data_IF_939685297902
#
_entry.id   IF_939685297902
#
_cell.length_a   1.000
_cell.length_b   1.000
_cell.length_c   1.000
_cell.angle_alpha   90.00
_cell.angle_beta   90.00
_cell.angle_gamma   90.00
#
_symmetry.space_group_name_H-M   'P 1'
#
loop_
_entity.id
_entity.type
_entity.pdbx_description
1 polymer ?
#
# COMPACT_ATOMS: atom_id res chain seq x y z
N UNK A 1 -3.55 0.16 -28.14
CA UNK A 1 -2.61 1.38 -27.29
C UNK A 1 -3.70 1.52 -26.35
N UNK A 2 -3.65 1.93 -24.99
CA UNK A 2 -4.70 2.09 -23.87
C UNK A 2 -5.06 3.44 -24.20
N UNK A 3 -5.96 4.34 -24.48
CA UNK A 3 -6.37 5.47 -24.49
C UNK A 3 -5.37 6.80 -23.34
N UNK A 4 -5.10 7.27 -23.71
CA UNK A 4 -4.50 8.86 -22.57
C UNK A 4 -5.74 9.04 -21.29
N UNK A 5 -5.35 8.98 -20.30
CA UNK A 5 -5.96 9.26 -19.04
C UNK A 5 -5.81 10.92 -19.11
N UNK A 6 -7.15 11.70 -18.77
CA UNK A 6 -7.16 12.82 -18.36
C UNK A 6 -7.21 13.17 -17.39
N UNK A 7 -6.09 13.80 -16.47
CA UNK A 7 -6.04 14.04 -15.37
C UNK A 7 -5.63 15.20 -14.84
N UNK A 8 -6.09 16.22 -15.37
CA UNK A 8 -5.95 17.93 -15.47
C UNK A 8 -5.88 18.31 -16.95
N UNK A 9 -7.04 19.48 -16.43
CA UNK A 9 -6.99 20.81 -17.34
C UNK A 9 -7.35 22.19 -17.01
N UNK A 10 -7.52 23.38 -17.49
CA UNK A 10 -7.78 24.53 -17.49
C UNK A 10 -8.16 25.00 -18.81
N UNK A 11 -8.98 26.19 -19.22
CA UNK A 11 -9.97 26.16 -20.04
C UNK A 11 -9.19 25.90 -21.95
N UNK A 12 -7.94 26.29 -21.59
CA UNK A 12 -6.82 26.32 -22.71
C UNK A 12 -6.09 25.16 -23.33
N UNK A 13 -5.45 24.32 -21.56
CA UNK A 13 -5.16 23.04 -22.08
C UNK A 13 -5.37 21.70 -21.14
N UNK A 14 -5.73 20.80 -21.84
CA UNK A 14 -5.51 19.50 -21.70
C UNK A 14 -4.13 18.67 -20.82
N UNK A 15 -4.01 18.25 -19.61
CA UNK A 15 -3.24 17.17 -19.73
C UNK A 15 -3.77 15.84 -19.59
N UNK A 16 -2.89 14.71 -19.83
CA UNK A 16 -3.30 13.54 -20.37
C UNK A 16 -2.42 12.82 -19.44
N UNK A 17 -1.95 11.52 -19.04
CA UNK A 17 -1.52 10.86 -18.52
C UNK A 17 -1.42 9.34 -19.60
N UNK A 18 -0.25 9.04 -19.88
CA UNK A 18 -0.14 7.91 -20.72
C UNK A 18 -0.37 6.07 -20.36
N UNK A 19 -0.77 5.64 -19.94
CA UNK A 19 -1.14 4.40 -19.26
C UNK A 19 0.34 3.70 -19.28
N UNK A 20 0.60 3.30 -20.50
CA UNK A 20 2.11 3.06 -20.05
C UNK A 20 2.89 3.75 -19.91
N UNK A 21 3.38 4.62 -19.61
CA UNK A 21 4.22 5.64 -18.72
C UNK A 21 4.16 5.65 -17.24
N UNK A 22 2.92 5.32 -16.84
CA UNK A 22 2.65 5.08 -15.33
C UNK A 22 3.21 3.98 -14.23
N UNK A 23 4.09 3.29 -15.28
CA UNK A 23 4.95 2.61 -14.53
C UNK A 23 6.41 3.00 -14.07
N UNK A 24 6.40 4.48 -14.19
CA UNK A 24 7.88 5.26 -13.44
C UNK A 24 7.44 5.83 -12.45
N UNK A 25 8.15 6.20 -11.37
CA UNK A 25 8.18 6.69 -10.32
C UNK A 25 7.58 8.37 -10.63
N UNK A 26 6.46 8.59 -9.67
CA UNK A 26 5.99 10.18 -9.77
C UNK A 26 6.09 10.96 -8.34
N UNK A 27 6.08 12.36 -8.17
CA UNK A 27 5.95 12.77 -7.26
C UNK A 27 4.89 14.12 -6.96
N UNK A 28 4.09 13.96 -6.50
CA UNK A 28 2.81 14.98 -6.25
C UNK A 28 3.41 15.64 -4.81
N UNK A 29 3.25 16.78 -4.71
CA UNK A 29 3.85 17.72 -3.97
C UNK A 29 3.13 19.04 -3.83
N UNK A 30 3.33 20.14 -2.73
CA UNK A 30 1.92 21.00 -2.64
C UNK A 30 2.18 21.24 -1.19
N UNK A 31 1.47 22.55 -0.34
CA UNK A 31 0.91 23.11 0.70
C UNK A 31 -0.32 21.84 1.35
N UNK A 32 -0.94 22.38 2.42
CA UNK A 32 -1.73 21.93 2.55
C UNK A 32 -2.93 22.87 2.23
N UNK A 33 -4.37 21.88 1.54
CA UNK A 33 -5.00 22.98 0.94
C UNK A 33 -5.22 23.03 -0.64
N UNK A 34 -4.04 22.52 -1.70
CA UNK A 34 -3.61 22.46 -2.70
C UNK A 34 -4.25 21.44 -4.07
N UNK A 35 -5.20 20.49 -2.84
CA UNK A 35 -5.88 19.67 -3.85
C UNK A 35 -4.68 18.52 -3.76
N UNK A 36 -3.40 18.09 -3.07
CA UNK A 36 -2.70 17.17 -3.32
C UNK A 36 -4.07 15.33 -3.38
N UNK A 37 -4.97 15.64 -2.30
CA UNK A 37 -5.82 14.35 -1.82
C UNK A 37 -6.14 14.20 -3.31
N UNK A 38 -6.93 15.42 -3.96
CA UNK A 38 -7.93 15.69 -4.78
C UNK A 38 -7.11 15.33 -6.57
N UNK A 39 -6.04 15.21 -6.48
CA UNK A 39 -5.01 14.80 -7.54
C UNK A 39 -4.90 13.32 -7.54
N UNK A 40 -4.58 12.46 -6.26
CA UNK A 40 -4.45 11.45 -5.95
C UNK A 40 -5.60 11.01 -6.29
N UNK A 41 -6.27 11.24 -5.74
CA UNK A 41 -8.03 10.36 -5.80
C UNK A 41 -8.35 10.74 -7.55
N UNK A 42 -8.18 11.65 -8.01
CA UNK A 42 -8.55 11.44 -9.81
C UNK A 42 -7.04 10.66 -10.72
N UNK A 43 -6.54 10.31 -9.94
CA UNK A 43 -5.52 9.25 -10.50
C UNK A 43 -5.94 8.26 -10.11
N UNK A 44 -5.97 7.76 -9.06
CA UNK A 44 -6.82 6.61 -8.91
C UNK A 44 -7.99 5.98 -9.19
N UNK A 45 -8.79 6.66 -9.52
CA UNK A 45 -10.28 7.02 -10.38
C UNK A 45 -9.87 6.62 -12.06
N UNK A 46 -9.52 7.23 -12.73
CA UNK A 46 -8.63 7.19 -14.22
C UNK A 46 -7.74 5.52 -14.40
N UNK A 47 -7.21 5.35 -13.48
CA UNK A 47 -6.17 3.69 -13.26
C UNK A 47 -7.42 3.19 -13.15
N UNK A 48 -8.47 2.76 -11.91
CA UNK A 48 -9.43 2.15 -11.79
C UNK A 48 -10.02 1.96 -12.94
N UNK A 49 -10.86 2.54 -13.39
CA UNK A 49 -11.43 3.16 -15.01
C UNK A 49 -11.24 2.05 -16.26
N UNK A 50 -9.92 2.25 -16.15
CA UNK A 50 -8.88 1.19 -17.26
C UNK A 50 -8.96 0.01 -16.88
N UNK A 51 -8.97 -0.77 -15.57
CA UNK A 51 -8.62 -1.88 -14.78
C UNK A 51 -7.64 -1.95 -14.71
N UNK A 52 -6.70 -0.97 -14.03
CA UNK A 52 -5.73 -1.05 -13.40
C UNK A 52 -5.67 -0.97 -11.70
N UNK A 53 -5.11 -1.96 -11.07
CA UNK A 53 -5.85 -2.00 -9.33
C UNK A 53 -4.62 -1.24 -8.85
N UNK A 54 -5.30 0.01 -8.11
CA UNK A 54 -4.35 0.93 -6.93
C UNK A 54 -4.34 0.54 -5.93
N UNK A 55 -2.93 0.79 -5.22
CA UNK A 55 -2.62 0.41 -3.67
C UNK A 55 -2.65 1.92 -3.46
N UNK A 56 -3.76 2.35 -2.17
CA UNK A 56 -3.11 3.84 -1.21
C UNK A 56 -3.16 3.04 -0.31
N UNK A 57 -2.08 3.73 0.74
CA UNK A 57 -2.27 4.08 1.90
C UNK A 57 -2.84 5.34 2.41
N UNK A 58 -3.70 5.16 2.95
CA UNK A 58 -4.67 6.53 3.42
C UNK A 58 -4.42 6.30 4.96
N UNK A 59 -3.30 7.25 5.17
CA UNK A 59 -3.46 8.09 6.68
C UNK A 59 -4.37 8.91 7.43
N UNK A 60 -4.83 9.55 6.38
CA UNK A 60 -5.60 10.97 7.30
C UNK A 60 -6.99 10.40 6.53
N UNK A 61 -7.50 9.42 6.32
CA UNK A 61 -9.17 8.80 5.78
C UNK A 61 -9.77 9.58 4.68
N UNK A 62 -8.67 10.62 4.05
CA UNK A 62 -9.27 11.54 2.68
C UNK A 62 -9.21 11.13 1.85
N UNK A 63 -9.19 9.98 1.48
CA UNK A 63 -8.64 9.19 -0.26
C UNK A 63 -9.90 7.99 -0.16
N UNK A 64 -10.42 7.62 1.32
CA UNK A 64 -11.34 6.53 1.01
C UNK A 64 -13.11 7.02 0.17
N UNK A 65 -13.05 8.49 0.08
CA UNK A 65 -14.19 9.07 -0.34
C UNK A 65 -14.60 8.29 -1.71
N UNK A 66 -13.88 8.04 -2.26
CA UNK A 66 -13.74 7.54 -3.91
C UNK A 66 -14.62 5.92 -4.26
N UNK A 67 -14.84 5.87 -2.97
CA UNK A 67 -15.71 4.63 -2.90
C UNK A 67 -17.46 4.83 -2.64
N UNK A 68 -17.34 6.48 -2.87
CA UNK A 68 -18.85 6.75 -2.86
C UNK A 68 -19.15 7.90 -4.56
N UNK A 69 -20.29 7.74 -4.73
CA UNK A 69 -20.96 8.73 -5.77
C UNK A 69 -20.83 9.96 -4.97
N UNK A 70 -19.49 11.08 -5.71
CA UNK A 70 -19.46 12.37 -5.25
C UNK A 70 -20.79 13.28 -5.04
N UNK A 71 -21.18 14.03 -3.74
CA UNK A 71 -22.42 14.52 -4.03
C UNK A 71 -22.19 16.10 -4.62
N UNK A 72 -23.18 16.57 -5.77
CA UNK A 72 -23.10 18.15 -6.07
C UNK A 72 -23.17 18.76 -4.94
N UNK A 73 -21.92 19.90 -4.65
CA UNK A 73 -22.03 20.71 -4.18
C UNK A 73 -21.68 22.07 -4.64
N UNK A 74 -21.72 23.15 -4.25
CA UNK A 74 -21.63 24.89 -4.95
C UNK A 74 -20.54 24.89 -5.35
N UNK A 75 -19.81 24.65 -4.30
CA UNK A 75 -18.46 24.99 -4.68
C UNK A 75 -17.58 23.80 -5.71
N UNK A 76 -18.08 22.32 -5.85
CA UNK A 76 -17.23 21.56 -6.97
C UNK A 76 -17.73 21.96 -8.16
N UNK A 77 -19.47 22.37 -8.24
CA UNK A 77 -19.73 22.81 -9.75
C UNK A 77 -19.07 23.97 -9.95
N UNK A 78 -19.28 25.19 -8.85
CA UNK A 78 -17.96 26.28 -9.45
C UNK A 78 -16.61 26.15 -9.59
N UNK A 79 -16.11 25.20 -9.47
CA UNK A 79 -14.28 24.60 -9.63
C UNK A 79 -14.94 23.95 -11.07
N UNK A 80 -16.21 22.71 -11.43
CA UNK A 80 -16.31 22.30 -12.46
C UNK A 80 -16.19 23.11 -13.47
N UNK A 81 -17.54 24.44 -13.69
CA UNK A 81 -17.16 25.34 -14.30
C UNK A 81 -15.89 26.27 -15.11
N UNK A 82 -15.19 26.56 -13.48
CA UNK A 82 -14.17 27.46 -14.04
C UNK A 82 -12.93 26.69 -14.62
N UNK A 83 -12.87 25.17 -14.90
CA UNK A 83 -11.98 24.31 -15.68
C UNK A 83 -12.80 23.87 -17.04
N UNK A 84 -14.04 24.09 -17.19
CA UNK A 84 -14.61 23.76 -18.32
C UNK A 84 -14.81 22.46 -18.42
N UNK A 85 -15.51 21.27 -17.08
CA UNK A 85 -16.01 20.37 -16.84
C UNK A 85 -17.29 20.87 -16.66
N UNK A 86 -18.39 20.29 -17.97
CA UNK A 86 -19.62 20.07 -18.29
C UNK A 86 -20.67 18.99 -17.78
N UNK A 87 -19.50 18.04 -18.19
CA UNK A 87 -20.04 16.31 -18.45
C UNK A 87 -19.51 15.43 -17.14
N UNK A 88 -19.76 16.31 -15.84
CA UNK A 88 -19.05 15.79 -14.78
C UNK A 88 -20.40 14.69 -14.76
N UNK A 89 -20.32 13.55 -14.03
CA UNK A 89 -21.10 12.57 -13.54
C UNK A 89 -20.61 12.01 -12.07
N UNK A 90 -21.24 12.17 -11.35
CA UNK A 90 -21.17 11.53 -9.87
C UNK A 90 -21.05 9.73 -10.73
N UNK A 91 -19.98 9.28 -9.70
CA UNK A 91 -20.00 7.73 -9.87
C UNK A 91 -18.87 7.01 -8.81
N UNK A 92 -19.11 5.56 -7.99
CA UNK A 92 -18.58 5.04 -7.28
C UNK A 92 -17.64 4.32 -7.90
N UNK A 93 -15.98 3.49 -7.28
CA UNK A 93 -15.14 3.57 -7.40
C UNK A 93 -15.26 2.15 -7.03
N UNK A 94 -15.16 0.96 -8.01
CA UNK A 94 -14.28 -0.54 -6.74
C UNK A 94 -13.67 -0.67 -5.62
N UNK A 95 -13.65 -0.39 -4.10
CA UNK A 95 -13.37 -0.11 -3.54
C UNK A 95 -12.96 -1.05 -2.11
N UNK A 96 -11.61 -1.92 -1.57
CA UNK A 96 -12.01 -2.19 -0.86
C UNK A 96 -10.88 -1.89 0.13
N UNK A 97 -11.31 -1.38 1.68
CA UNK A 97 -10.11 -0.78 2.88
C UNK A 97 -9.99 -1.93 3.35
N UNK A 98 -8.97 -2.13 3.60
CA UNK A 98 -7.51 -2.90 4.34
C UNK A 98 -7.30 -2.31 5.25
N UNK A 99 -7.65 -3.26 6.34
CA UNK A 99 -7.39 -3.05 7.74
C UNK A 99 -6.71 -3.79 8.67
N UNK A 100 -5.75 -2.98 9.37
CA UNK A 100 -4.27 -3.97 9.76
C UNK A 100 -5.36 -4.76 11.12
N UNK A 101 -5.90 -3.94 12.10
CA UNK A 101 -6.84 -4.50 12.90
C UNK A 101 -7.88 -5.67 12.64
N UNK A 102 -8.17 -5.66 11.13
CA UNK A 102 -9.30 -6.51 10.80
C UNK A 102 -10.54 -6.39 11.82
N UNK A 103 -11.19 -5.11 11.97
CA UNK A 103 -12.28 -4.68 12.69
C UNK A 103 -13.08 -4.20 11.88
N UNK A 104 -12.61 -3.25 10.90
CA UNK A 104 -13.39 -2.29 9.90
C UNK A 104 -13.60 -2.29 8.72
N UNK A 105 -12.68 -3.05 8.27
CA UNK A 105 -12.12 -3.46 6.73
C UNK A 105 -11.48 -5.08 6.58
N UNK A 106 -11.29 -5.19 5.37
CA UNK A 106 -10.66 -6.46 5.10
C UNK A 106 -9.35 -7.11 5.50
N UNK A 107 -9.20 -7.69 6.34
CA UNK A 107 -8.26 -8.02 7.23
C UNK A 107 -6.80 -8.19 6.56
N UNK A 108 -5.97 -7.78 6.82
CA UNK A 108 -4.80 -7.80 6.22
C UNK A 108 -4.18 -9.28 6.54
N UNK A 109 -3.98 -9.52 5.74
CA UNK A 109 -3.47 -11.28 6.17
C UNK A 109 -1.50 -11.00 5.91
N UNK A 110 -0.97 -10.91 6.92
CA UNK A 110 0.56 -11.34 6.59
C UNK A 110 0.98 -11.88 8.00
N UNK A 111 1.93 -12.94 7.91
CA UNK A 111 2.57 -14.11 9.25
C UNK A 111 4.15 -13.34 9.38
N UNK A 112 4.68 -13.98 10.29
CA UNK A 112 5.97 -13.29 10.46
C UNK A 112 6.75 -14.45 9.06
N UNK A 113 6.50 -15.25 8.46
CA UNK A 113 7.21 -16.28 7.28
C UNK A 113 7.29 -15.00 6.20
N UNK A 114 6.01 -14.24 6.02
CA UNK A 114 5.73 -13.33 4.57
C UNK A 114 6.43 -12.57 4.50
N UNK A 115 7.04 -12.13 5.88
CA UNK A 115 7.79 -10.87 6.23
C UNK A 115 9.36 -11.34 6.02
N UNK A 116 9.73 -12.73 6.41
CA UNK A 116 10.88 -12.97 6.26
C UNK A 116 12.09 -12.53 7.43
N UNK A 117 13.34 -12.62 7.34
CA UNK A 117 14.34 -12.52 8.37
C UNK A 117 14.26 -11.13 8.16
N UNK A 118 14.90 -10.83 6.48
CA UNK A 118 15.46 -9.46 5.84
C UNK A 118 14.78 -8.30 6.52
N UNK A 119 13.16 -7.97 5.60
CA UNK A 119 12.35 -7.26 6.56
C UNK A 119 12.06 -7.34 7.80
N UNK A 120 11.86 -8.43 8.45
CA UNK A 120 11.84 -8.00 9.90
C UNK A 120 13.01 -7.39 10.64
N UNK A 121 14.23 -7.82 10.14
CA UNK A 121 15.41 -7.38 11.28
C UNK A 121 15.39 -5.89 10.50
N UNK A 122 15.10 -4.98 9.49
CA UNK A 122 15.43 -4.07 9.00
C UNK A 122 13.64 -3.38 9.70
N UNK A 123 12.82 -3.75 9.96
CA UNK A 123 11.91 -3.19 10.83
C UNK A 123 11.76 -2.69 12.20
N UNK A 124 12.94 -4.23 12.66
CA UNK A 124 13.30 -3.94 14.11
C UNK A 124 14.65 -3.26 14.34
N UNK A 125 15.08 -2.77 12.86
CA UNK A 125 16.56 -2.04 13.74
C UNK A 125 17.91 -3.15 14.18
N UNK A 126 17.63 -4.15 13.76
CA UNK A 126 18.95 -4.90 14.16
C UNK A 126 20.12 -4.51 13.62
N UNK A 127 21.28 -5.21 14.72
CA UNK A 127 22.42 -4.89 14.08
C UNK A 127 22.53 -6.21 13.13
N UNK A 128 24.25 -6.70 12.90
CA UNK A 128 24.39 -7.50 11.92
C UNK A 128 24.44 -8.80 12.59
N UNK A 129 24.54 -8.48 13.77
CA UNK A 129 24.54 -10.49 15.02
C UNK A 129 22.98 -10.52 14.89
N UNK A 130 22.73 -9.83 15.51
CA UNK A 130 21.32 -10.10 15.78
C UNK A 130 20.07 -10.26 14.43
N UNK A 131 20.73 -9.80 13.33
CA UNK A 131 20.25 -10.05 11.34
C UNK A 131 20.86 -11.41 11.50
N UNK A 132 22.07 -12.12 11.32
CA UNK A 132 22.80 -13.06 11.41
C UNK A 132 22.03 -14.18 12.14
N UNK A 133 21.70 -14.01 13.32
CA UNK A 133 20.82 -14.97 14.68
C UNK A 133 19.43 -15.06 13.93
N UNK A 134 18.66 -14.03 13.67
CA UNK A 134 17.22 -13.88 13.23
C UNK A 134 17.55 -14.96 11.79
N UNK A 135 18.38 -15.04 10.81
CA UNK A 135 18.03 -15.73 9.57
C UNK A 135 18.57 -17.31 9.55
N UNK A 136 19.36 -17.72 10.84
CA UNK A 136 19.29 -18.71 11.45
C UNK A 136 18.34 -19.32 12.04
N UNK A 137 17.30 -18.88 12.75
CA UNK A 137 16.25 -19.03 13.47
C UNK A 137 15.12 -19.28 12.52
N UNK A 138 14.89 -18.44 11.41
CA UNK A 138 14.50 -18.77 10.09
C UNK A 138 14.47 -19.90 9.12
N UNK A 139 15.86 -20.15 8.68
CA UNK A 139 15.98 -21.80 8.25
C UNK A 139 15.77 -22.68 9.16
N UNK A 140 15.88 -22.55 10.44
CA UNK A 140 15.73 -23.52 11.53
C UNK A 140 14.20 -23.70 11.17
N UNK A 141 13.74 -22.92 10.96
CA UNK A 141 12.12 -23.15 10.72
C UNK A 141 11.44 -23.99 9.73
N UNK A 142 12.21 -23.18 8.49
CA UNK A 142 12.04 -23.70 7.39
C UNK A 142 12.59 -25.11 7.34
N UNK A 143 13.67 -25.52 7.38
CA UNK A 143 13.63 -27.04 7.57
C UNK A 143 13.14 -27.87 8.33
N UNK A 144 12.56 -27.42 9.37
CA UNK A 144 11.60 -28.23 9.96
C UNK A 144 10.11 -28.35 9.78
N UNK A 145 9.44 -27.28 9.01
CA UNK A 145 8.28 -27.19 8.20
C UNK A 145 7.69 -26.22 9.26
N UNK A 146 8.26 -25.56 9.66
CA UNK A 146 7.47 -24.69 10.86
C UNK A 146 7.38 -23.14 10.51
N UNK A 147 5.69 -23.26 10.19
CA UNK A 147 5.58 -21.77 9.46
C UNK A 147 5.05 -20.76 10.88
N UNK A 148 6.07 -19.63 10.88
CA UNK A 148 5.56 -18.32 12.05
C UNK A 148 5.12 -17.95 11.64
N UNK A 149 3.61 -17.96 12.15
CA UNK A 149 2.38 -17.55 12.17
C UNK A 149 2.15 -15.85 12.64
N UNK A 150 2.60 -15.67 13.98
CA UNK A 150 2.58 -14.36 14.76
C UNK A 150 4.20 -13.91 15.75
N UNK A 151 4.19 -13.15 16.25
CA UNK A 151 5.16 -12.99 16.95
C UNK A 151 5.63 -14.07 18.52
N UNK A 152 4.33 -14.69 18.92
CA UNK A 152 4.66 -15.67 20.11
C UNK A 152 5.37 -17.24 19.34
N UNK A 153 5.08 -17.28 18.01
CA UNK A 153 5.92 -18.56 17.77
C UNK A 153 6.58 -18.04 17.14
N UNK A 154 7.48 -16.94 16.81
CA UNK A 154 9.02 -16.42 16.44
C UNK A 154 9.57 -16.73 17.77
N UNK A 155 9.17 -16.24 19.37
CA UNK A 155 9.40 -16.08 20.44
C UNK A 155 9.98 -17.80 20.74
N UNK A 156 8.79 -18.59 20.65
CA UNK A 156 8.89 -19.68 20.99
C UNK A 156 10.29 -20.65 20.25
N UNK A 157 10.36 -20.23 18.73
CA UNK A 157 11.12 -20.70 18.04
C UNK A 157 12.82 -20.47 18.47
N UNK A 158 13.07 -18.88 18.94
CA UNK A 158 13.79 -18.40 19.33
C UNK A 158 14.41 -19.10 20.83
N UNK A 159 13.45 -19.16 21.41
CA UNK A 159 13.54 -19.73 22.66
C UNK A 159 14.03 -21.00 22.87
N UNK A 160 13.45 -22.64 21.88
CA UNK A 160 14.07 -23.60 21.63
C UNK A 160 15.15 -23.56 21.06
N UNK A 161 15.76 -22.89 19.68
CA UNK A 161 17.01 -22.85 19.44
C UNK A 161 17.80 -22.31 20.32
N UNK A 162 17.51 -21.70 21.36
CA UNK A 162 18.40 -21.25 22.67
C UNK A 162 19.09 -22.34 23.34
N UNK A 163 17.66 -22.88 23.81
CA UNK A 163 17.34 -24.03 24.97
C UNK A 163 18.39 -25.40 24.19
N UNK A 164 18.67 -25.71 22.93
CA UNK A 164 19.33 -26.46 22.15
C UNK A 164 20.14 -26.31 21.08
N UNK A 165 20.89 -24.88 21.62
CA UNK A 165 21.99 -24.37 20.14
C UNK A 165 22.92 -25.17 20.46
N UNK A 166 23.48 -26.20 21.38
CA UNK A 166 24.56 -27.50 20.59
C UNK A 166 24.16 -28.24 19.88
N UNK A 167 22.85 -28.56 19.60
CA UNK A 167 22.50 -29.30 18.41
C UNK A 167 22.25 -28.43 17.15
N UNK A 168 22.18 -27.62 17.41
CA UNK A 168 22.42 -27.29 16.14
C UNK A 168 23.19 -25.85 15.13
N UNK A 169 24.16 -25.97 16.04
CA UNK A 169 25.67 -25.20 16.04
C UNK A 169 26.89 -25.59 14.68
N UNK A 170 26.52 -27.11 15.09
CA UNK A 170 27.23 -28.08 13.93
C UNK A 170 26.81 -27.83 12.38
N UNK A 171 25.61 -27.56 12.50
CA UNK A 171 24.73 -27.45 10.97
C UNK A 171 23.97 -26.09 10.60
N UNK A 172 24.15 -25.20 11.31
CA UNK A 172 23.53 -23.94 11.11
C UNK A 172 24.61 -22.71 11.24
N UNK A 173 25.50 -22.64 12.17
CA UNK A 173 26.92 -22.46 12.53
C UNK A 173 26.53 -21.57 13.88
#
# INVERSE_FOLDING_TARGET
>A
MSEPLLIARTPDTELFLLPGMANRHGLITGATGTGKTVTLQKLAESLSEIGVPVFMADVKGDLTGIAQAGTASEKLLARLKNIGVNDWQPHANPVVVWDIFGEKGHPVRATVSDLGPLLLARLLNLNDVQSGVLNIIFRIADDQGLLLLDFKDLRAITQYIGDNAKSFQNQYG
#
